data_IF_679015426222
#
_entry.id   IF_679015426222
#
_cell.length_a   1.000
_cell.length_b   1.000
_cell.length_c   1.000
_cell.angle_alpha   90.00
_cell.angle_beta   90.00
_cell.angle_gamma   90.00
#
_symmetry.space_group_name_H-M   'P 1'
#
loop_
_entity.id
_entity.type
_entity.pdbx_description
1 polymer ?
#
# COMPACT_ATOMS: atom_id res chain seq x y z
N UNK A 1 5.78 0.52 -23.02
CA UNK A 1 4.59 1.40 -22.47
C UNK A 1 5.03 2.20 -21.38
N UNK A 2 3.78 3.39 -21.15
CA UNK A 2 4.12 4.39 -20.95
C UNK A 2 4.02 4.16 -19.07
N UNK A 3 5.26 4.85 -18.54
CA UNK A 3 5.50 4.74 -17.48
C UNK A 3 4.02 4.97 -16.00
N UNK A 4 3.82 4.14 -15.41
CA UNK A 4 2.81 3.87 -14.30
C UNK A 4 3.47 5.49 -13.25
N UNK A 5 4.48 5.38 -12.94
CA UNK A 5 4.64 6.67 -12.10
C UNK A 5 4.74 8.19 -12.78
N UNK A 6 4.16 9.10 -12.50
CA UNK A 6 4.24 10.52 -13.16
C UNK A 6 4.78 11.52 -12.12
N UNK A 7 4.91 11.29 -10.62
CA UNK A 7 5.78 12.24 -9.75
C UNK A 7 6.68 12.68 -10.19
N UNK A 8 6.77 13.70 -9.75
CA UNK A 8 8.88 14.01 -10.15
C UNK A 8 9.14 14.32 -8.29
N UNK A 9 8.89 13.79 -7.51
CA UNK A 9 9.12 14.21 -6.37
C UNK A 9 10.52 12.92 -6.34
N UNK A 10 11.79 13.90 -6.02
CA UNK A 10 12.79 13.31 -5.95
C UNK A 10 13.26 12.44 -4.89
N UNK A 11 12.65 12.07 -4.03
CA UNK A 11 13.02 11.13 -2.93
C UNK A 11 12.02 10.07 -3.55
N UNK A 12 10.51 10.44 -3.94
CA UNK A 12 9.64 9.03 -4.49
C UNK A 12 10.86 8.41 -5.34
N UNK A 13 11.21 8.91 -6.43
CA UNK A 13 12.11 8.81 -7.70
C UNK A 13 13.17 7.52 -7.28
N UNK A 14 14.03 8.67 -6.34
CA UNK A 14 15.17 7.93 -5.57
C UNK A 14 15.18 6.53 -4.86
N UNK A 15 14.09 6.28 -4.57
CA UNK A 15 13.31 5.54 -3.24
C UNK A 15 13.44 4.20 -4.21
N UNK A 16 12.58 4.11 -5.09
CA UNK A 16 12.45 3.01 -6.12
C UNK A 16 13.52 3.14 -7.22
N UNK A 17 14.27 4.32 -7.69
CA UNK A 17 15.58 3.45 -8.08
C UNK A 17 16.59 2.97 -7.65
N UNK A 18 16.65 3.33 -5.96
CA UNK A 18 17.52 2.17 -4.84
C UNK A 18 16.90 0.50 -4.99
N UNK A 19 15.24 0.18 -4.93
CA UNK A 19 14.53 -0.50 -4.98
C UNK A 19 15.00 -1.36 -6.20
N UNK A 20 15.39 -0.38 -6.77
CA UNK A 20 15.98 -1.72 -8.88
C UNK A 20 14.60 -1.05 -10.14
N UNK A 21 13.96 0.23 -9.48
CA UNK A 21 13.30 0.20 -10.65
C UNK A 21 13.81 1.60 -11.20
N UNK A 22 13.44 1.47 -12.79
CA UNK A 22 13.60 2.68 -13.59
C UNK A 22 12.36 2.91 -14.58
N UNK A 23 12.86 4.53 -15.36
CA UNK A 23 11.42 4.44 -16.06
C UNK A 23 11.39 3.17 -17.38
N UNK A 24 10.07 2.46 -17.17
CA UNK A 24 10.10 1.61 -18.82
C UNK A 24 10.70 0.17 -18.45
N UNK A 25 10.86 0.41 -17.11
CA UNK A 25 11.04 -1.10 -16.24
C UNK A 25 9.81 -2.32 -16.49
N UNK A 26 10.15 -3.65 -17.47
CA UNK A 26 8.91 -4.56 -17.54
C UNK A 26 9.27 -6.36 -17.18
N UNK A 27 8.29 -6.90 -16.20
CA UNK A 27 9.21 -7.69 -15.60
C UNK A 27 7.81 -9.30 -16.79
N UNK A 28 8.29 -9.72 -16.64
CA UNK A 28 6.98 -10.93 -17.32
C UNK A 28 6.44 -11.77 -16.10
N UNK A 29 5.25 -11.45 -16.37
CA UNK A 29 3.96 -11.47 -15.22
C UNK A 29 3.16 -13.05 -15.18
N UNK A 30 4.00 -13.44 -16.53
CA UNK A 30 3.02 -14.82 -16.75
C UNK A 30 2.92 -15.80 -15.64
N UNK A 31 4.07 -15.86 -14.70
CA UNK A 31 4.14 -16.56 -13.42
C UNK A 31 3.32 -16.16 -12.57
N UNK A 32 2.67 -15.59 -11.97
CA UNK A 32 1.54 -14.83 -11.29
C UNK A 32 0.29 -15.30 -11.89
N UNK A 33 0.56 -14.29 -13.55
CA UNK A 33 -1.11 -14.82 -14.26
C UNK A 33 -1.59 -15.82 -13.97
N UNK A 34 -1.09 -16.96 -14.76
CA UNK A 34 -1.38 -18.17 -14.43
C UNK A 34 -1.54 -18.71 -13.55
N UNK A 35 -1.06 -18.58 -12.02
CA UNK A 35 -1.24 -19.09 -10.52
C UNK A 35 -2.14 -18.49 -10.03
N UNK A 36 -2.89 -17.17 -10.20
CA UNK A 36 -4.28 -16.63 -9.89
C UNK A 36 -5.16 -17.17 -11.00
N UNK A 37 -4.99 -17.51 -12.10
CA UNK A 37 -6.13 -17.87 -13.57
C UNK A 37 -6.59 -19.76 -12.88
N UNK A 38 -5.00 -20.11 -12.43
CA UNK A 38 -5.43 -22.09 -12.15
C UNK A 38 -6.26 -21.48 -10.88
N UNK A 39 -6.76 -20.31 -10.06
CA UNK A 39 -7.86 -20.52 -8.41
C UNK A 39 -8.48 -19.46 -9.47
N UNK A 40 -9.40 -19.53 -10.53
CA UNK A 40 -10.38 -18.95 -10.95
C UNK A 40 -10.53 -17.19 -10.50
N UNK A 41 -9.15 -16.55 -10.14
CA UNK A 41 -9.11 -14.98 -10.38
C UNK A 41 -8.36 -14.44 -11.47
N UNK A 42 -8.49 -14.40 -13.01
CA UNK A 42 -8.04 -13.75 -13.38
C UNK A 42 -7.63 -12.20 -13.17
N UNK A 43 -6.75 -11.62 -13.36
CA UNK A 43 -6.04 -10.42 -13.33
C UNK A 43 -6.64 -9.18 -14.21
N UNK A 44 -6.78 -8.36 -13.64
CA UNK A 44 -7.05 -7.04 -13.95
C UNK A 44 -6.15 -6.32 -14.94
N UNK A 45 -6.47 -5.69 -16.02
CA UNK A 45 -5.47 -4.04 -16.88
C UNK A 45 -4.49 -3.51 -15.75
N UNK A 46 -4.91 -3.17 -14.76
CA UNK A 46 -4.30 -2.59 -13.70
C UNK A 46 -3.54 -3.47 -13.29
N UNK A 47 -3.47 -4.62 -12.18
CA UNK A 47 -2.58 -5.60 -12.14
C UNK A 47 -1.56 -6.10 -12.87
N UNK A 48 -1.99 -6.33 -14.15
CA UNK A 48 -1.15 -6.71 -14.85
C UNK A 48 0.00 -5.30 -15.68
N UNK A 49 -0.96 -4.18 -15.36
CA UNK A 49 0.34 -3.09 -15.73
C UNK A 49 1.43 -3.19 -14.32
N UNK A 50 0.53 -3.13 -13.25
CA UNK A 50 1.51 -2.24 -11.93
C UNK A 50 2.56 -3.83 -11.62
N UNK A 51 1.89 -4.86 -11.75
CA UNK A 51 3.04 -6.37 -11.63
C UNK A 51 3.93 -5.88 -13.23
N UNK A 52 4.07 -5.45 -13.85
CA UNK A 52 4.60 -6.18 -15.23
C UNK A 52 5.77 -4.51 -14.86
N UNK A 53 5.67 -3.33 -14.38
CA UNK A 53 6.24 -2.60 -13.71
C UNK A 53 7.26 -2.50 -12.66
N UNK A 54 6.36 -2.90 -11.52
CA UNK A 54 6.85 -2.75 -10.66
C UNK A 54 6.93 -4.66 -9.81
N UNK A 55 7.16 -5.61 -10.13
CA UNK A 55 7.02 -6.94 -10.07
C UNK A 55 8.56 -6.95 -9.30
N UNK A 56 8.49 -7.99 -8.67
CA UNK A 56 9.38 -8.17 -7.72
C UNK A 56 10.56 -7.19 -7.54
N UNK A 57 10.12 -5.95 -6.93
CA UNK A 57 11.17 -5.02 -6.29
C UNK A 57 9.91 -4.92 -4.56
N UNK A 58 11.38 -4.73 -4.18
CA UNK A 58 11.31 -4.41 -2.27
C UNK A 58 11.61 -3.01 -1.65
N UNK A 59 10.70 -2.48 -1.57
CA UNK A 59 10.96 -0.99 -1.97
C UNK A 59 10.85 -1.04 0.17
N UNK A 60 12.04 -0.51 0.70
CA UNK A 60 12.76 0.10 2.35
C UNK A 60 12.51 1.41 1.81
N UNK A 61 11.11 2.64 2.29
CA UNK A 61 11.24 3.85 2.92
C UNK A 61 11.95 4.38 3.54
N UNK A 62 12.24 5.85 3.48
CA UNK A 62 12.82 6.21 4.69
C UNK A 62 12.84 6.28 6.40
N UNK A 63 13.20 6.30 6.93
CA UNK A 63 12.94 6.35 8.06
C UNK A 63 12.17 7.39 8.73
N UNK A 64 12.94 8.56 8.07
CA UNK A 64 12.28 10.26 8.72
C UNK A 64 12.07 11.16 7.46
N UNK A 65 11.04 11.16 7.01
CA UNK A 65 10.52 12.00 6.32
C UNK A 65 9.59 13.12 6.77
N UNK A 66 10.41 14.56 6.55
CA UNK A 66 9.60 15.83 7.25
C UNK A 66 7.82 15.82 6.62
N UNK A 67 6.95 15.70 8.07
CA UNK A 67 5.44 15.48 8.09
C UNK A 67 4.98 14.13 7.95
N UNK A 68 6.06 12.88 7.87
CA UNK A 68 5.32 11.64 7.51
C UNK A 68 4.72 11.60 9.24
N UNK A 69 3.50 10.82 9.08
CA UNK A 69 2.43 10.43 10.09
C UNK A 69 1.86 9.28 10.56
N UNK A 70 3.13 8.22 10.01
CA UNK A 70 2.72 7.17 10.80
C UNK A 70 4.52 6.49 9.72
N UNK A 71 4.51 5.23 10.61
CA UNK A 71 5.73 4.28 10.42
C UNK A 71 6.57 4.36 9.03
N UNK A 72 7.89 3.74 8.85
CA UNK A 72 8.09 3.04 7.68
C UNK A 72 8.06 1.97 7.51
N UNK A 73 7.28 1.40 6.82
CA UNK A 73 6.85 -0.17 6.28
C UNK A 73 7.33 -0.91 5.38
N UNK A 74 8.33 -0.96 5.17
CA UNK A 74 8.40 -1.81 3.69
C UNK A 74 7.58 -2.69 3.18
N UNK A 75 7.77 -2.30 1.81
CA UNK A 75 7.22 -2.80 1.05
C UNK A 75 7.30 -3.85 -0.66
N UNK A 76 6.57 -4.76 -0.83
CA UNK A 76 6.91 -4.95 -2.58
C UNK A 76 5.94 -5.50 -3.36
N UNK A 77 5.68 -6.07 -4.60
CA UNK A 77 4.86 -6.30 -5.40
C UNK A 77 5.32 -7.64 -5.83
N UNK A 78 5.18 -8.37 -4.51
CA UNK A 78 4.97 -9.73 -5.25
C UNK A 78 4.04 -10.27 -4.57
N UNK A 79 2.74 -10.64 -5.72
CA UNK A 79 1.65 -11.55 -5.01
C UNK A 79 2.13 -12.80 -4.21
N UNK A 80 2.81 -13.49 -4.41
CA UNK A 80 3.15 -14.69 -3.67
C UNK A 80 1.78 -15.82 -3.92
N UNK A 81 1.97 -16.69 -4.82
CA UNK A 81 0.39 -17.97 -4.86
C UNK A 81 0.12 -18.32 -3.61
N UNK A 82 -0.78 -19.09 -3.34
CA UNK A 82 -2.13 -19.68 -2.84
C UNK A 82 -1.33 -20.21 -1.54
N UNK A 83 -0.16 -20.56 -1.94
CA UNK A 83 0.94 -21.83 -1.16
C UNK A 83 1.45 -20.54 -0.11
N UNK A 84 1.49 -20.07 0.34
CA UNK A 84 2.02 -19.31 1.60
C UNK A 84 0.83 -19.52 2.66
N UNK A 85 1.06 -19.58 3.96
CA UNK A 85 0.33 -19.84 5.13
C UNK A 85 -1.23 -18.73 5.18
N UNK A 86 -2.12 -19.22 5.15
CA UNK A 86 -3.88 -19.21 4.91
C UNK A 86 -3.85 -17.33 5.37
N UNK A 87 -3.26 -17.24 6.33
CA UNK A 87 -3.89 -16.16 6.57
C UNK A 87 -4.12 -14.70 5.61
N UNK A 88 -3.07 -14.78 4.65
CA UNK A 88 -3.35 -13.62 3.31
C UNK A 88 -3.65 -13.99 2.14
N UNK A 89 -3.83 -15.43 2.05
CA UNK A 89 -4.47 -15.53 0.80
C UNK A 89 -5.53 -16.70 0.96
N UNK A 90 -6.65 -15.95 1.58
CA UNK A 90 -7.84 -16.93 2.43
C UNK A 90 -9.18 -16.27 1.07
N UNK A 91 -10.16 -16.77 0.12
CA UNK A 91 -11.28 -16.27 -0.70
C UNK A 91 -12.15 -15.52 0.39
N UNK A 92 -11.95 -15.82 1.51
CA UNK A 92 -13.28 -15.30 2.59
C UNK A 92 -12.55 -13.51 2.94
N UNK A 93 -11.04 -13.36 2.71
CA UNK A 93 -10.47 -11.87 2.24
C UNK A 93 -11.15 -11.18 1.76
N UNK A 94 -10.75 -11.78 0.14
CA UNK A 94 -11.22 -11.04 -1.06
C UNK A 94 -12.83 -10.69 -1.10
N UNK A 95 -13.83 -11.52 -0.91
CA UNK A 95 -15.10 -11.61 -1.03
C UNK A 95 -15.35 -10.79 0.40
N UNK A 96 -14.82 -10.65 1.24
CA UNK A 96 -15.22 -9.30 2.38
C UNK A 96 -14.83 -8.29 1.73
N UNK A 97 -13.56 -8.17 0.85
CA UNK A 97 -13.22 -6.47 0.60
C UNK A 97 -13.92 -5.82 -0.74
N UNK A 98 -14.10 -7.11 -1.89
CA UNK A 98 -14.78 -6.86 -2.90
C UNK A 98 -16.26 -6.41 -2.76
N UNK A 99 -16.43 -7.20 -1.39
CA UNK A 99 -18.04 -6.44 -1.10
C UNK A 99 -17.74 -4.67 -0.29
N UNK A 100 -16.83 -4.77 0.35
CA UNK A 100 -16.54 -3.24 0.79
C UNK A 100 -16.42 -2.42 -0.19
N UNK A 101 -15.47 -2.65 -1.48
CA UNK A 101 -15.36 -1.97 -1.74
C UNK A 101 -16.24 -1.55 -3.72
N UNK A 102 -17.49 -2.84 -3.54
CA UNK A 102 -18.25 -2.34 -4.42
C UNK A 102 -17.31 -2.89 -5.50
N UNK A 103 -15.73 -3.52 -6.25
CA UNK A 103 -15.88 -3.79 -7.02
C UNK A 103 -14.91 -4.86 -6.97
N UNK A 104 -14.20 -6.05 -8.02
CA UNK A 104 -13.14 -6.93 -7.74
C UNK A 104 -11.58 -6.23 -6.96
N UNK A 105 -10.89 -7.60 -6.47
CA UNK A 105 -9.41 -7.06 -6.41
C UNK A 105 -8.59 -8.09 -6.48
N UNK A 106 -7.26 -7.70 -6.34
CA UNK A 106 -6.51 -8.72 -7.14
C UNK A 106 -5.25 -8.71 -6.42
N UNK A 107 -4.32 -8.79 -5.61
CA UNK A 107 -3.77 -9.04 -4.63
C UNK A 107 -2.39 -8.74 -5.69
N UNK A 108 -1.42 -7.98 -5.34
CA UNK A 108 -0.27 -6.90 -6.03
C UNK A 108 0.79 -7.36 -5.54
N UNK A 109 0.58 -7.30 -3.60
CA UNK A 109 1.92 -7.35 -3.17
C UNK A 109 1.88 -7.44 -1.83
N UNK A 110 2.49 -6.68 -0.63
CA UNK A 110 2.42 -7.08 0.55
C UNK A 110 2.90 -5.60 1.02
N UNK A 111 2.74 -5.18 2.07
CA UNK A 111 3.24 -3.81 3.02
C UNK A 111 3.23 -4.39 4.84
N UNK A 112 4.69 -4.31 4.46
CA UNK A 112 5.39 -5.20 5.76
C UNK A 112 4.45 -6.68 5.80
N UNK A 113 3.24 -6.78 6.81
CA UNK A 113 3.09 -8.18 6.68
C UNK A 113 1.56 -8.17 6.27
N UNK A 114 0.97 -7.03 5.65
CA UNK A 114 -0.64 -7.15 5.09
C UNK A 114 -0.81 -7.20 3.49
N UNK A 115 -1.61 -7.58 3.10
CA UNK A 115 -1.65 -7.76 1.49
C UNK A 115 -1.99 -5.59 1.37
N UNK A 116 -1.29 -6.15 -0.32
CA UNK A 116 -1.93 -4.73 -1.05
C UNK A 116 -2.60 -5.52 -2.00
N UNK A 117 -3.29 -4.84 -2.22
CA UNK A 117 -4.60 -4.90 -3.52
C UNK A 117 -4.71 -3.93 -4.43
N UNK A 118 -5.46 -4.31 -5.63
CA UNK A 118 -5.90 -2.78 -6.33
C UNK A 118 -7.17 -3.42 -7.06
N UNK A 119 -7.71 -3.06 -6.98
CA UNK A 119 -9.38 -2.81 -7.73
C UNK A 119 -9.34 -2.82 -8.92
N UNK A 120 -10.50 -3.56 -9.32
CA UNK A 120 -10.48 -3.32 -10.84
C UNK A 120 -10.90 -1.82 -11.65
N UNK A 121 -10.89 -0.52 -10.91
CA UNK A 121 -10.53 0.31 -11.30
C UNK A 121 -9.39 1.41 -10.72
N UNK A 122 -8.60 0.19 -10.22
CA UNK A 122 -6.86 0.91 -10.43
C UNK A 122 -6.76 1.13 -8.90
N UNK A 123 -7.44 1.31 -7.83
CA UNK A 123 -7.62 1.89 -6.83
C UNK A 123 -6.47 1.16 -5.98
N UNK A 124 -5.78 1.72 -5.22
CA UNK A 124 -4.58 0.35 -4.35
C UNK A 124 -5.17 0.76 -2.74
N UNK A 125 -5.60 -0.79 -2.24
CA UNK A 125 -5.74 -0.91 -1.01
C UNK A 125 -5.05 -1.57 -0.13
N UNK A 126 -4.85 -1.30 1.39
CA UNK A 126 -4.41 -2.18 2.61
C UNK A 126 -4.92 -2.66 3.52
N UNK A 127 -4.16 -3.15 4.68
CA UNK A 127 -4.79 -3.52 5.78
C UNK A 127 -5.02 -4.85 6.14
N UNK A 128 -5.37 -5.40 6.90
CA UNK A 128 -5.80 -6.95 7.64
C UNK A 128 -7.75 -6.89 7.67
N UNK A 129 -7.87 -5.86 8.91
CA UNK A 129 -9.76 -5.95 9.19
C UNK A 129 -10.43 -4.96 8.07
N UNK A 130 -9.95 -3.97 7.70
CA UNK A 130 -10.66 -2.77 6.38
C UNK A 130 -10.02 -2.64 5.74
N UNK A 131 -10.45 -2.53 4.15
CA UNK A 131 -9.84 -2.07 3.45
C UNK A 131 -9.46 -0.62 3.72
N UNK A 132 -8.13 -0.14 3.46
CA UNK A 132 -7.71 1.28 3.87
C UNK A 132 -7.35 1.75 2.38
N UNK A 133 -8.04 2.68 1.68
CA UNK A 133 -7.42 3.29 0.15
C UNK A 133 -6.06 4.11 0.73
N UNK A 134 -5.36 3.77 -0.19
CA UNK A 134 -3.48 4.46 -0.50
C UNK A 134 -3.81 5.51 -1.12
N UNK A 135 -4.65 5.31 -2.79
CA UNK A 135 -4.56 6.40 -3.49
C UNK A 135 -5.65 5.64 -4.81
N UNK A 136 -6.18 6.53 -5.55
CA UNK A 136 -6.93 6.01 -6.45
C UNK A 136 -6.06 5.50 -7.55
N UNK A 137 -4.49 5.09 -7.77
CA UNK A 137 -4.08 4.45 -8.68
C UNK A 137 -2.46 4.06 -7.87
N UNK A 138 -1.64 3.74 -8.48
CA UNK A 138 -0.59 2.99 -7.73
C UNK A 138 0.60 4.14 -7.67
N UNK A 139 0.33 5.48 -8.79
CA UNK A 139 1.52 6.82 -8.48
C UNK A 139 1.07 7.38 -7.42
N UNK A 140 -0.30 7.63 -6.88
CA UNK A 140 -0.52 8.23 -5.49
C UNK A 140 -0.31 7.24 -4.37
N UNK A 141 -0.47 5.25 -4.60
CA UNK A 141 -0.26 4.85 -3.56
C UNK A 141 1.48 4.61 -3.35
N UNK A 142 2.03 4.57 -4.52
CA UNK A 142 3.73 4.63 -4.24
C UNK A 142 3.97 5.79 -3.10
N UNK A 143 3.47 7.11 -3.58
CA UNK A 143 3.48 8.27 -3.16
C UNK A 143 3.08 8.23 -1.63
N UNK A 144 2.34 8.11 -1.36
CA UNK A 144 1.74 7.73 0.29
C UNK A 144 2.51 6.96 0.64
N UNK A 145 2.97 5.77 0.37
CA UNK A 145 3.64 4.62 1.44
C UNK A 145 5.17 4.96 1.74
N UNK A 146 5.70 5.93 0.71
CA UNK A 146 6.87 6.47 0.98
C UNK A 146 6.77 7.72 1.33
N UNK A 147 6.02 8.44 1.54
CA UNK A 147 6.07 9.89 1.98
C UNK A 147 5.07 10.19 3.24
N UNK A 148 4.15 9.24 3.58
CA UNK A 148 3.59 9.10 4.27
C UNK A 148 2.75 10.26 4.85
N UNK A 149 2.29 11.43 3.96
CA UNK A 149 1.74 12.47 4.54
C UNK A 149 0.52 12.47 5.00
N UNK A 150 -0.30 12.04 4.71
CA UNK A 150 -1.59 12.05 5.31
C UNK A 150 -1.88 10.10 5.72
N UNK A 151 -3.27 9.89 6.74
CA UNK A 151 -3.38 8.94 6.67
C UNK A 151 -4.58 8.00 5.60
N UNK A 152 -4.04 6.52 5.49
CA UNK A 152 -5.29 6.07 4.24
C UNK A 152 -6.18 5.95 4.45
N UNK A 153 -7.31 6.20 3.97
CA UNK A 153 -8.51 6.46 3.64
C UNK A 153 -9.67 4.89 4.34
N UNK A 154 -10.12 5.27 5.32
CA UNK A 154 -10.90 3.43 6.11
C UNK A 154 -12.01 4.28 5.10
N UNK A 155 -11.69 2.97 4.54
CA UNK A 155 -13.51 2.30 3.36
C UNK A 155 -14.72 2.25 4.67
N UNK A 156 -15.32 3.02 4.66
CA UNK A 156 -16.68 3.07 5.74
C UNK A 156 -17.25 2.47 5.16
N UNK A 157 -17.85 1.29 6.67
CA UNK A 157 -18.86 0.25 6.06
C UNK A 157 -20.13 1.27 6.33
N UNK A 158 -21.22 0.55 5.54
CA UNK A 158 -22.79 0.68 5.63
C UNK A 158 -23.33 0.97 7.10
N UNK A 159 -24.44 1.38 7.46
CA UNK A 159 -25.21 2.20 8.68
C UNK A 159 -24.96 0.95 9.59
N UNK A 160 -24.42 1.40 10.64
CA UNK A 160 -24.37 0.73 11.86
C UNK A 160 -22.91 0.66 12.48
N UNK A 161 -21.95 0.31 12.16
CA UNK A 161 -20.70 1.09 12.21
C UNK A 161 -19.93 2.05 12.31
N UNK A 162 -20.73 3.51 11.96
CA UNK A 162 -20.11 4.64 12.07
C UNK A 162 -19.26 4.88 13.46
N UNK A 163 -19.63 4.14 14.99
CA UNK A 163 -19.44 4.48 16.20
C UNK A 163 -17.45 4.03 16.35
N UNK A 164 -17.37 2.80 15.16
CA UNK A 164 -16.09 2.34 15.28
C UNK A 164 -15.04 3.27 14.14
N UNK A 165 -15.69 3.78 13.13
CA UNK A 165 -15.08 4.20 11.88
C UNK A 165 -14.98 5.73 12.40
N UNK A 166 -15.50 6.12 12.96
CA UNK A 166 -15.90 8.17 13.60
C UNK A 166 -14.65 7.84 14.69
N UNK A 167 -14.47 6.73 15.81
CA UNK A 167 -13.05 6.34 16.44
C UNK A 167 -12.11 6.63 16.17
N UNK A 168 -12.09 6.04 14.97
CA UNK A 168 -10.42 5.28 14.23
C UNK A 168 -10.62 6.79 14.13
N UNK A 169 -11.31 7.67 13.00
CA UNK A 169 -11.15 8.92 12.13
C UNK A 169 -10.65 10.20 13.66
N UNK A 170 -11.13 9.63 14.63
CA UNK A 170 -10.84 10.61 16.01
C UNK A 170 -9.40 10.56 16.35
N UNK A 171 -9.29 9.55 16.49
CA UNK A 171 -7.80 8.60 16.86
C UNK A 171 -7.04 9.49 15.62
N UNK A 172 -6.92 9.33 14.31
CA UNK A 172 -6.51 9.75 13.46
C UNK A 172 -6.21 11.32 13.23
N UNK A 173 -7.41 11.66 13.24
CA UNK A 173 -7.12 13.43 13.76
C UNK A 173 -6.57 13.92 15.10
N UNK A 174 -6.45 13.15 15.75
CA UNK A 174 -6.12 13.65 17.11
C UNK A 174 -4.24 13.10 17.05
N UNK A 175 -3.85 12.15 16.28
CA UNK A 175 -2.92 11.82 15.87
C UNK A 175 -1.91 12.81 15.27
N UNK A 176 -2.36 13.24 13.87
CA UNK A 176 -2.29 14.48 13.59
C UNK A 176 -2.26 15.62 14.01
N UNK A 177 -2.63 16.00 15.01
CA UNK A 177 -2.77 17.09 15.65
C UNK A 177 -1.19 17.14 17.02
N UNK A 178 -1.73 15.86 17.45
CA UNK A 178 -0.08 15.55 18.46
C UNK A 178 1.11 15.57 17.50
N UNK A 179 1.35 15.36 16.28
CA UNK A 179 2.43 15.25 15.41
C UNK A 179 2.58 16.70 14.56
N UNK A 180 1.60 17.68 14.59
CA UNK A 180 1.60 19.01 14.44
C UNK A 180 2.17 20.10 15.50
N UNK A 181 2.48 19.34 17.13
CA UNK A 181 2.50 20.41 18.21
C UNK A 181 3.83 20.40 19.39
N UNK A 182 4.25 19.16 18.98
CA UNK A 182 5.65 18.81 19.78
C UNK A 182 6.56 18.40 19.32
N UNK A 183 7.33 18.87 19.02
CA UNK A 183 8.32 18.29 18.35
C UNK A 183 9.94 17.49 19.12
N UNK A 184 9.26 17.12 20.48
CA UNK A 184 10.35 16.27 21.09
C UNK A 184 10.13 14.89 21.13
N UNK A 185 9.16 14.10 20.23
CA UNK A 185 9.39 13.11 19.94
C UNK A 185 11.01 12.62 18.90
N UNK A 186 11.32 13.90 18.64
CA UNK A 186 12.39 13.11 17.41
C UNK A 186 14.05 12.72 19.41
N UNK A 187 13.76 13.36 20.40
CA UNK A 187 14.64 13.15 21.54
C UNK A 187 14.03 12.12 22.17
N UNK A 188 12.88 11.12 21.92
CA UNK A 188 12.55 10.12 22.38
C UNK A 188 12.89 8.82 21.76
N UNK A 189 13.61 8.81 20.30
CA UNK A 189 14.33 7.91 19.83
C UNK A 189 15.45 7.39 19.58
N UNK A 190 16.57 7.98 20.92
CA UNK A 190 17.84 7.18 21.08
C UNK A 190 19.20 8.47 19.95
N UNK A 191 19.01 9.35 19.90
CA UNK A 191 20.13 9.53 19.63
C UNK A 191 21.26 10.01 20.22
N UNK A 192 22.72 9.73 19.81
CA UNK A 192 23.48 9.54 21.25
C UNK A 192 23.63 11.55 21.14
N UNK A 193 23.43 11.93 22.67
CA UNK A 193 24.11 13.51 22.47
C UNK A 193 25.44 13.89 22.10
N UNK A 194 25.47 14.59 21.05
CA UNK A 194 26.42 15.42 20.53
C UNK A 194 27.09 16.48 21.48
N UNK A 195 27.89 15.91 22.26
CA UNK A 195 28.54 16.79 23.12
C UNK A 195 28.91 18.72 22.07
#
# INVERSE_FOLDING_TARGET
MKSLIRTNDSLVLSVLEDAGWYRGREVDVNPWVDAFLAHGRPPFDSAVAILREFGGLQITPPKFVPGAVYGADPFGFDPKPFNEPPVYNDDRMYTAWERLLGEKVYKIGLCYAYPLFVGEGGGVHLNHELPQTLGEDINVAIQQMILRLKYPELVVLYPGQEPEVEARRIYQKEALERTNRDPQWLKLLGQPSVE
#
